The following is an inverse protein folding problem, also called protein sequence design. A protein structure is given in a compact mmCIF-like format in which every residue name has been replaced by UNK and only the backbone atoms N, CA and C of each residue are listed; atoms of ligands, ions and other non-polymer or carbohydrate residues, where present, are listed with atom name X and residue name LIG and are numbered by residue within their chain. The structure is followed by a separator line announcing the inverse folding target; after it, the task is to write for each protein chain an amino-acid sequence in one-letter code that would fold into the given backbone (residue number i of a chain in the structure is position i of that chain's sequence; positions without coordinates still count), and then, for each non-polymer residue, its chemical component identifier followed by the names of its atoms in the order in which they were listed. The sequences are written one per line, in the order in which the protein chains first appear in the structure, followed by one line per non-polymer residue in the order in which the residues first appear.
data_IF_036453349066
#
_entry.id   IF_036453349066
#
_cell.length_a   1.000
_cell.length_b   1.000
_cell.length_c   1.000
_cell.angle_alpha   90.00
_cell.angle_beta   90.00
_cell.angle_gamma   90.00
#
_symmetry.space_group_name_H-M   'P 1'
#
loop_
_entity.id
_entity.type
_entity.pdbx_description
1 polymer ?
#
# COMPACT_ATOMS: atom_id res chain seq x y z
N UNK A 1 -9.41 12.10 12.38
CA UNK A 1 -9.77 11.57 11.05
C UNK A 1 -8.73 12.12 9.53
N UNK A 2 -8.23 11.08 9.21
CA UNK A 2 -7.77 12.10 7.66
C UNK A 2 -8.63 11.84 7.05
N UNK A 3 -8.48 13.16 6.17
CA UNK A 3 -9.00 13.40 4.72
C UNK A 3 -8.41 13.57 3.79
N UNK A 4 -9.33 13.82 2.66
CA UNK A 4 -8.76 13.64 0.87
C UNK A 4 -7.04 14.63 0.55
N UNK A 5 -7.24 15.85 1.62
CA UNK A 5 -6.66 16.65 1.82
C UNK A 5 -5.31 16.72 2.18
N UNK A 6 -5.53 15.70 3.16
CA UNK A 6 -4.25 14.72 3.90
C UNK A 6 -3.54 13.65 3.16
N UNK A 7 -4.30 12.88 2.68
CA UNK A 7 -4.31 11.86 1.26
C UNK A 7 -3.47 12.74 0.16
N UNK A 8 -3.71 13.77 -0.45
CA UNK A 8 -2.76 14.66 -0.85
C UNK A 8 -1.58 14.91 -0.85
N UNK A 9 -1.35 15.41 0.70
CA UNK A 9 0.08 15.61 1.06
C UNK A 9 0.91 14.32 1.38
N UNK A 10 0.33 13.09 1.77
CA UNK A 10 1.13 12.32 1.89
C UNK A 10 1.35 11.24 0.70
N UNK A 11 0.56 11.85 -0.79
CA UNK A 11 0.97 11.19 -1.85
C UNK A 11 2.12 12.08 -2.15
N UNK A 12 2.06 13.21 -2.23
CA UNK A 12 3.04 14.22 -2.44
C UNK A 12 4.68 13.74 -1.44
N UNK A 13 4.24 13.53 -0.77
CA UNK A 13 5.60 13.07 0.01
C UNK A 13 6.29 11.38 -0.58
N UNK A 14 4.78 10.73 -0.37
CA UNK A 14 5.35 9.48 -1.54
C UNK A 14 6.21 9.55 -2.74
N UNK A 15 6.04 10.25 -3.36
CA UNK A 15 6.09 10.75 -4.71
C UNK A 15 7.76 10.98 -4.83
N UNK A 16 7.82 11.85 -3.87
CA UNK A 16 9.28 12.78 -3.09
C UNK A 16 10.05 11.54 -2.69
N UNK A 17 9.60 10.44 -2.04
CA UNK A 17 10.50 9.40 -1.57
C UNK A 17 10.42 8.31 -2.40
N UNK A 18 9.61 8.12 -3.09
CA UNK A 18 9.53 6.71 -3.56
C UNK A 18 10.00 6.83 -5.39
N UNK A 19 10.44 7.74 -5.36
CA UNK A 19 10.90 7.78 -7.42
C UNK A 19 12.10 7.48 -7.35
N UNK A 20 12.33 6.32 -8.43
CA UNK A 20 12.97 5.45 -9.00
C UNK A 20 13.47 4.29 -7.42
N UNK A 21 11.94 3.75 -6.80
CA UNK A 21 12.38 2.90 -5.86
C UNK A 21 11.89 1.52 -6.21
N UNK A 22 11.75 0.29 -5.68
CA UNK A 22 11.23 -0.77 -5.76
C UNK A 22 10.51 -0.90 -4.52
N UNK A 23 9.44 -2.04 -4.79
CA UNK A 23 8.57 -2.70 -4.34
C UNK A 23 9.17 -3.99 -3.21
N UNK A 24 9.25 -3.86 -2.22
CA UNK A 24 10.35 -5.34 -1.89
C UNK A 24 9.45 -5.97 -1.04
N UNK A 25 8.48 -5.40 -0.24
CA UNK A 25 7.90 -6.56 0.55
C UNK A 25 6.81 -6.00 1.32
N UNK A 26 5.68 -6.72 1.63
CA UNK A 26 4.03 -6.44 2.16
C UNK A 26 4.39 -6.95 3.73
N UNK A 27 4.14 -6.69 4.68
CA UNK A 27 3.77 -7.00 6.01
C UNK A 27 2.56 -6.76 6.49
N UNK A 28 1.84 -7.66 7.16
CA UNK A 28 0.28 -7.24 7.93
C UNK A 28 0.61 -8.56 8.90
N UNK A 29 0.23 -7.15 10.46
CA UNK A 29 0.30 -7.58 11.45
C UNK A 29 -1.15 -7.77 12.38
N UNK A 30 -1.91 -9.09 11.84
CA UNK A 30 -2.78 -9.00 12.42
C UNK A 30 -3.50 -8.64 13.87
N UNK A 31 -2.43 -8.81 15.03
CA UNK A 31 -2.83 -8.39 15.92
C UNK A 31 -3.10 -6.93 16.13
N UNK A 32 -1.86 -5.91 16.00
CA UNK A 32 -2.01 -4.48 15.63
C UNK A 32 -2.93 -4.27 14.68
N UNK A 33 -2.94 -5.01 13.86
CA UNK A 33 -4.36 -4.16 12.86
C UNK A 33 -3.43 -3.12 12.44
N UNK A 34 -2.14 -3.46 11.49
CA UNK A 34 -1.25 -2.65 10.73
C UNK A 34 -0.70 -3.24 9.70
N UNK A 35 -0.89 -3.17 8.48
CA UNK A 35 -0.06 -3.40 7.47
C UNK A 35 0.83 -2.37 6.89
N UNK A 36 2.27 -2.70 6.45
CA UNK A 36 2.88 -1.95 5.86
C UNK A 36 3.21 -2.30 4.31
N UNK A 37 3.57 -1.50 3.37
CA UNK A 37 4.47 -1.71 2.13
C UNK A 37 5.34 -1.51 2.39
N UNK A 38 6.99 -1.94 2.37
CA UNK A 38 7.72 -1.60 1.90
C UNK A 38 8.73 -1.50 0.28
N UNK A 39 9.12 -0.73 0.83
CA UNK A 39 10.18 0.24 -0.40
C UNK A 39 11.56 0.60 -0.54
N UNK A 40 12.39 0.01 -1.06
CA UNK A 40 13.70 0.47 -1.32
C UNK A 40 14.25 1.42 -2.01
N UNK A 41 14.68 2.45 -1.55
CA UNK A 41 14.52 3.96 -2.32
C UNK A 41 16.49 4.04 -2.16
N UNK A 42 16.85 5.07 -2.89
CA UNK A 42 18.22 5.27 -2.89
C UNK A 42 18.85 5.51 -1.46
N UNK A 43 18.02 6.12 -0.05
CA UNK A 43 18.47 6.72 1.29
C UNK A 43 17.55 5.35 1.95
N UNK A 44 17.29 4.09 1.59
CA UNK A 44 17.43 3.05 2.98
C UNK A 44 16.01 2.69 2.38
N UNK A 45 15.23 1.86 3.17
CA UNK A 45 14.02 1.54 3.09
C UNK A 45 13.20 1.87 3.97
N UNK A 46 11.76 2.45 3.10
CA UNK A 46 10.73 3.31 3.40
C UNK A 46 9.72 2.55 3.68
N UNK A 47 8.56 2.92 4.83
CA UNK A 47 7.30 2.02 4.37
C UNK A 47 5.95 3.05 4.43
N UNK A 48 5.16 2.68 3.44
CA UNK A 48 3.92 3.26 3.65
C UNK A 48 2.85 2.40 4.53
N UNK A 49 2.88 2.62 6.11
CA UNK A 49 2.22 2.35 6.91
C UNK A 49 0.71 2.50 6.85
N UNK A 50 -0.16 1.66 7.54
CA UNK A 50 -1.74 1.65 6.95
C UNK A 50 -1.90 1.04 8.78
N UNK A 51 -2.46 1.75 9.92
CA UNK A 51 -3.27 1.55 10.91
C UNK A 51 -4.86 1.62 10.86
N UNK A 52 -5.14 0.00 10.86
CA UNK A 52 -6.97 0.03 11.03
C UNK A 52 -7.36 -0.13 12.26
N UNK A 53 -6.66 0.51 13.66
CA UNK A 53 -7.55 0.09 14.69
C UNK A 53 -8.11 1.33 14.90
N UNK A 54 -9.51 0.59 15.11
CA UNK A 54 -11.05 1.98 15.69
C UNK A 54 -10.47 3.11 16.45
N UNK A 55 -9.98 3.09 17.10
CA UNK A 55 -9.26 3.90 18.49
C UNK A 55 -8.03 4.75 17.81
N UNK A 56 -7.47 4.60 16.47
CA UNK A 56 -6.53 4.95 16.02
C UNK A 56 -6.10 4.71 14.97
N UNK A 57 -6.52 5.89 13.58
CA UNK A 57 -5.75 4.80 12.77
C UNK A 57 -5.84 6.03 11.45
N UNK A 58 -4.92 5.32 10.32
CA UNK A 58 -4.45 6.19 9.35
C UNK A 58 -3.38 5.53 8.35
N UNK A 59 -3.21 6.39 7.56
CA UNK A 59 -2.39 5.96 6.73
C UNK A 59 -0.65 7.29 6.13
N UNK A 60 0.60 6.74 6.74
CA UNK A 60 1.49 7.33 7.20
C UNK A 60 2.93 6.62 6.21
N UNK A 61 4.00 7.57 6.07
CA UNK A 61 4.95 7.03 5.27
C UNK A 61 6.35 7.08 6.18
N UNK A 62 7.13 6.42 6.55
CA UNK A 62 8.08 6.52 7.53
C UNK A 62 9.50 5.28 6.97
N UNK A 63 10.40 5.38 7.86
CA UNK A 63 12.08 4.56 8.01
C UNK A 63 11.23 3.37 8.69
N UNK A 64 11.73 2.29 7.34
CA UNK A 64 11.60 1.16 7.97
C UNK A 64 12.00 0.44 9.32
N UNK A 65 13.10 1.54 9.52
CA UNK A 65 14.09 1.30 11.31
C UNK A 65 12.97 2.14 12.12
N UNK A 66 12.46 2.65 11.93
CA UNK A 66 11.37 3.37 12.95
C UNK A 66 10.07 2.57 13.14
N UNK A 67 9.57 1.74 12.37
CA UNK A 67 8.57 0.91 12.80
C UNK A 67 8.62 -0.06 14.45
N UNK A 68 8.33 0.45 14.79
CA UNK A 68 8.27 -0.73 16.18
C UNK A 68 6.85 -1.20 16.89
N UNK A 69 7.08 -2.73 16.17
CA UNK A 69 5.85 -3.83 16.40
C UNK A 69 5.96 -4.29 17.78
N UNK A 70 5.40 -4.13 18.34
CA UNK A 70 5.04 -5.38 20.04
C UNK A 70 4.70 -6.30 19.81
N UNK A 71 4.26 -7.22 18.67
CA UNK A 71 3.86 -8.33 18.92
C UNK A 71 4.90 -8.94 18.36
N UNK A 72 5.17 -10.32 18.29
CA UNK A 72 6.24 -11.27 18.44
C UNK A 72 5.23 -11.94 16.84
N UNK A 73 4.45 -11.54 16.00
CA UNK A 73 3.75 -12.62 15.55
C UNK A 73 4.57 -12.20 14.13
N UNK A 74 4.54 -13.50 13.12
CA UNK A 74 5.47 -13.38 11.71
C UNK A 74 4.33 -12.66 10.95
N UNK A 75 4.70 -11.35 10.30
CA UNK A 75 3.76 -10.88 9.49
C UNK A 75 3.26 -11.64 8.33
N UNK A 76 2.28 -11.50 7.48
CA UNK A 76 1.70 -12.31 6.75
C UNK A 76 2.29 -11.43 5.44
N UNK A 77 2.77 -11.58 4.54
CA UNK A 77 2.90 -11.20 3.68
C UNK A 77 1.76 -11.62 1.85
N UNK A 78 1.15 -10.71 1.27
CA UNK A 78 0.22 -10.52 0.32
C UNK A 78 0.37 -9.84 -0.59
N UNK A 79 1.12 -9.54 -1.05
CA UNK A 79 1.54 -8.79 -2.48
C UNK A 79 2.71 -9.32 -3.31
N UNK A 80 3.32 -10.37 -2.66
CA UNK A 80 4.33 -11.14 -3.61
C UNK A 80 4.36 -10.78 -5.11
N UNK A 81 4.04 -11.38 -5.83
CA UNK A 81 3.80 -10.87 -6.96
C UNK A 81 4.50 -9.53 -7.74
N UNK A 82 4.21 -8.40 -6.95
CA UNK A 82 4.96 -7.37 -7.26
C UNK A 82 6.36 -7.34 -6.79
N UNK A 83 6.67 -7.86 -5.84
CA UNK A 83 8.04 -7.78 -5.36
C UNK A 83 9.31 -7.74 -6.21
N UNK A 84 9.84 -6.55 -6.05
CA UNK A 84 11.18 -6.57 -7.22
C UNK A 84 10.92 -5.19 -8.32
N UNK A 85 9.57 -5.35 -8.17
CA UNK A 85 8.83 -3.91 -9.32
C UNK A 85 9.14 -3.16 -8.79
N UNK A 86 9.96 -2.00 -10.10
CA UNK A 86 9.90 -0.22 -9.96
C UNK A 86 8.52 0.37 -9.98
N UNK A 87 8.83 1.66 -8.95
CA UNK A 87 7.72 2.64 -8.91
C UNK A 87 7.70 3.35 -9.80
N UNK A 88 6.58 3.68 -10.77
CA UNK A 88 6.42 4.36 -12.07
C UNK A 88 5.97 5.25 -11.60
N UNK A 89 4.77 5.77 -10.58
CA UNK A 89 3.82 6.58 -10.76
C UNK A 89 3.05 6.12 -8.87
N UNK A 90 2.87 7.44 -8.59
CA UNK A 90 2.36 7.36 -7.29
C UNK A 90 1.25 8.67 -7.40
N UNK A 91 -0.48 8.50 -7.27
CA UNK A 91 -1.15 9.19 -7.28
C UNK A 91 -2.31 9.26 -6.43
N UNK A 92 -3.22 9.83 -5.98
CA UNK A 92 -4.81 10.17 -5.81
C UNK A 92 -5.10 9.88 -6.51
N UNK A 93 -6.48 9.43 -6.36
CA UNK A 93 -7.57 8.85 -7.11
C UNK A 93 -9.20 10.13 -7.06
N UNK A 94 -8.97 10.93 -8.18
CA UNK A 94 -9.81 12.15 -7.32
C UNK A 94 -9.34 12.95 -6.24
N UNK A 95 -10.47 13.00 -5.39
CA UNK A 95 -10.32 14.51 -3.91
C UNK A 95 -10.77 13.05 -3.04
N UNK A 96 -10.74 11.82 -3.19
CA UNK A 96 -10.38 10.54 -2.43
C UNK A 96 -9.97 10.16 -1.72
N UNK A 97 -9.85 9.54 -0.65
CA UNK A 97 -8.40 8.87 0.05
C UNK A 97 -8.23 7.39 -0.50
N UNK A 98 -7.72 7.95 -1.95
CA UNK A 98 -7.49 6.59 -2.64
C UNK A 98 -6.18 6.62 -3.13
N UNK A 99 -4.71 6.12 -2.90
CA UNK A 99 -3.52 6.04 -3.49
C UNK A 99 -3.74 4.60 -4.53
N UNK A 100 -3.03 5.34 -5.53
CA UNK A 100 -2.98 4.47 -6.36
C UNK A 100 -1.66 4.53 -6.68
N UNK A 101 -0.54 3.34 -6.99
CA UNK A 101 0.87 3.28 -6.85
C UNK A 101 1.22 2.48 -8.35
N UNK A 102 1.85 2.47 -8.97
CA UNK A 102 1.75 1.70 -10.56
C UNK A 102 3.20 1.37 -10.18
N UNK A 103 3.31 0.58 -10.68
CA UNK A 103 4.52 -0.27 -10.95
C UNK A 103 5.10 -1.81 -11.94
N UNK A 104 6.11 -1.52 -12.07
CA UNK A 104 6.65 -2.76 -13.36
C UNK A 104 7.78 -3.53 -13.34
N UNK A 105 7.80 -4.78 -13.40
CA UNK A 105 8.76 -5.81 -13.35
C UNK A 105 8.39 -6.51 -14.45
N UNK A 106 9.31 -5.64 -15.81
CA UNK A 106 8.98 -6.25 -17.55
C UNK A 106 8.73 -7.73 -17.72
N UNK A 107 7.96 -8.18 -17.93
CA UNK A 107 7.40 -7.60 -18.87
C UNK A 107 5.82 -7.03 -18.08
N UNK A 108 5.52 -7.56 -16.82
CA UNK A 108 4.50 -7.41 -15.98
C UNK A 108 4.20 -5.92 -15.45
N UNK A 109 3.12 -5.29 -15.20
CA UNK A 109 2.68 -4.65 -14.87
C UNK A 109 1.22 -4.50 -13.52
N UNK A 110 1.93 -3.22 -12.64
CA UNK A 110 0.75 -3.86 -11.42
C UNK A 110 0.57 -2.57 -11.11
N UNK A 111 -0.87 -2.51 -10.33
CA UNK A 111 -1.24 -1.23 -9.67
C UNK A 111 -1.67 -1.80 -7.91
N UNK A 112 -0.75 -1.10 -7.01
CA UNK A 112 -1.24 -1.20 -5.62
C UNK A 112 -2.09 0.17 -5.43
N UNK A 113 -3.28 -0.50 -4.69
CA UNK A 113 -4.60 0.43 -4.82
C UNK A 113 -4.50 0.37 -3.40
N UNK A 114 -4.48 1.80 -2.56
CA UNK A 114 -4.35 1.75 -1.09
C UNK A 114 -5.50 2.48 -1.25
N UNK A 115 -6.96 2.03 0.20
CA UNK A 115 -8.13 2.86 0.28
C UNK A 115 -8.13 3.08 2.15
N UNK A 116 -7.24 4.81 2.09
CA UNK A 116 -7.23 5.25 3.55
C UNK A 116 -8.63 5.71 3.88
N UNK A 117 -9.55 4.88 4.23
CA UNK A 117 -10.84 5.02 4.68
C UNK A 117 -11.00 4.54 6.22
N UNK A 118 -9.86 4.75 6.64
CA UNK A 118 -9.95 4.08 8.17
C UNK A 118 -9.65 2.81 8.68
N UNK A 119 -10.92 2.59 9.31
CA UNK A 119 -11.03 0.87 10.22
C UNK A 119 -11.31 0.10 9.38
N UNK A 120 -11.79 0.60 7.16
CA UNK A 120 -12.92 -0.18 6.91
C UNK A 120 -11.57 -0.28 5.62
N UNK A 121 -10.19 0.60 5.31
CA UNK A 121 -9.87 0.78 4.38
C UNK A 121 -9.35 -0.71 3.77
N UNK A 122 -8.74 -0.50 2.69
CA UNK A 122 -8.06 -2.24 2.14
C UNK A 122 -6.72 -2.25 1.20
N UNK A 123 -5.84 -2.64 1.15
CA UNK A 123 -5.10 -3.16 -0.09
C UNK A 123 -5.62 -4.06 -1.13
N UNK A 124 -5.35 -3.43 -1.88
CA UNK A 124 -5.29 -3.62 -3.37
C UNK A 124 -4.17 -4.57 -4.69
N UNK A 125 -3.77 -5.34 -5.05
CA UNK A 125 -3.02 -5.38 -6.00
C UNK A 125 -3.91 -5.51 -7.44
N UNK A 126 -3.60 -4.99 -8.80
CA UNK A 126 -4.29 -5.33 -9.16
C UNK A 126 -3.30 -5.59 -10.67
N UNK A 127 -3.86 -6.45 -11.53
CA UNK A 127 -2.51 -6.66 -13.18
C UNK A 127 -2.77 -5.69 -13.98
N UNK A 128 -2.35 -5.93 -15.03
CA UNK A 128 -1.93 -4.91 -16.65
C UNK A 128 -3.88 -4.26 -16.91
N UNK A 129 -4.67 -5.23 -16.57
CA UNK A 129 -5.99 -5.40 -17.03
C UNK A 129 -7.35 -4.67 -16.21
N UNK A 130 -6.46 -4.32 -14.96
CA UNK A 130 -6.99 -3.69 -13.51
C UNK A 130 -7.87 -5.07 -13.13
N UNK A 131 -7.74 -6.38 -13.03
CA UNK A 131 -8.16 -7.50 -12.42
C UNK A 131 -7.32 -7.29 -11.55
N UNK A 132 -8.07 -8.15 -10.30
CA UNK A 132 -7.83 -7.92 -8.84
C UNK A 132 -6.84 -9.23 -8.56
N UNK A 133 -5.15 -9.34 -8.40
CA UNK A 133 -4.75 -9.85 -7.92
C UNK A 133 -4.80 -10.70 -6.75
N UNK A 134 -4.57 -9.58 -5.83
CA UNK A 134 -4.35 -9.96 -4.34
C UNK A 134 -5.23 -8.75 -3.37
N UNK A 135 -5.34 -9.28 -2.64
CA UNK A 135 -5.97 -8.24 -1.26
C UNK A 135 -5.61 -8.55 -0.24
N UNK A 136 -5.60 -7.12 0.72
CA UNK A 136 -5.09 -7.50 2.27
C UNK A 136 -6.30 -8.52 2.84
N UNK A 137 -7.79 -7.73 3.22
CA UNK A 137 -9.21 -8.08 3.60
C UNK A 137 -9.55 -9.37 2.76
N UNK A 138 -9.98 -10.42 3.18
CA UNK A 138 -10.33 -11.56 2.92
C UNK A 138 -11.65 -11.19 2.53
N UNK A 139 -12.41 -10.02 1.88
CA UNK A 139 -13.54 -9.73 0.79
C UNK A 139 -13.67 -10.82 -0.06
N UNK A 140 -14.87 -11.55 -0.52
CA UNK A 140 -14.68 -12.47 -1.38
C UNK A 140 -14.91 -11.32 -2.74
N UNK A 141 -14.05 -11.34 -3.62
CA UNK A 141 -14.10 -10.82 -4.93
C UNK A 141 -13.85 -11.79 -5.71
N UNK A 142 -14.80 -11.37 -6.75
CA UNK A 142 -14.72 -12.39 -8.08
C UNK A 142 -13.20 -12.47 -8.89
N UNK A 143 -12.69 -13.03 -9.30
CA UNK A 143 -11.42 -12.84 -9.89
C UNK A 143 -11.77 -12.19 -11.27
N UNK A 144 -12.32 -12.63 -11.93
CA UNK A 144 -13.39 -11.99 -13.81
C UNK A 144 -13.13 -10.34 -13.27
N UNK A 145 -13.88 -9.59 -11.90
CA UNK A 145 -14.24 -8.34 -11.95
C UNK A 145 -13.36 -7.37 -11.46
N UNK A 146 -13.37 -6.61 -12.65
CA UNK A 146 -12.58 -5.31 -12.56
C UNK A 146 -12.56 -4.33 -11.13
N UNK A 147 -11.32 -4.02 -10.95
CA UNK A 147 -11.52 -2.80 -9.86
C UNK A 147 -12.41 -1.83 -10.20
N UNK A 148 -13.41 -1.38 -9.59
CA UNK A 148 -14.22 0.02 -9.72
C UNK A 148 -14.04 0.89 -8.34
N UNK A 149 -13.30 2.06 -8.49
CA UNK A 149 -13.32 2.86 -7.86
C UNK A 149 -13.74 3.49 -7.27
#
# INVERSE_FOLDING_TARGET
MQTALHIYALVKELKDCLSGGRFISSEFYKKEREAYLLFKVKKGTVALGLAYHPAGFGAFVIPRSKISVKTKEKPWPFFQPAYGAEIISVKQLGLDRIIKIDLIDRPDIYSIIVEAIGPNGNLWLLDDKAKISATLRNKKYDAETPYNA
#
